data_IF_593112944668
#
_entry.id   IF_593112944668
#
_cell.length_a   1.000
_cell.length_b   1.000
_cell.length_c   1.000
_cell.angle_alpha   90.00
_cell.angle_beta   90.00
_cell.angle_gamma   90.00
#
_symmetry.space_group_name_H-M   'P 1'
#
loop_
_entity.id
_entity.type
_entity.pdbx_description
1 polymer ?
#
# COMPACT_ATOMS: atom_id res chain seq x y z
N UNK A 1 61.47 -47.20 9.03
CA UNK A 1 59.85 -47.03 8.32
C UNK A 1 59.28 -46.20 8.81
N UNK A 2 59.37 -44.77 8.17
CA UNK A 2 59.18 -43.13 8.31
C UNK A 2 57.73 -43.27 8.18
N UNK A 3 56.57 -42.93 8.66
CA UNK A 3 55.03 -43.06 7.98
C UNK A 3 55.10 -40.92 7.60
N UNK A 4 55.02 -40.44 6.75
CA UNK A 4 54.46 -39.27 6.73
C UNK A 4 52.94 -39.21 6.90
N UNK A 5 52.57 -38.47 7.46
CA UNK A 5 51.29 -38.01 7.52
C UNK A 5 50.78 -36.61 7.26
N UNK A 6 50.16 -36.63 6.04
CA UNK A 6 50.19 -35.65 5.10
C UNK A 6 48.52 -35.47 5.45
N UNK A 7 48.71 -33.95 6.53
CA UNK A 7 47.41 -33.20 7.04
C UNK A 7 47.32 -32.59 5.68
N UNK A 8 46.03 -33.02 5.15
CA UNK A 8 45.69 -31.98 3.97
C UNK A 8 44.30 -30.97 4.73
N UNK A 9 44.50 -29.75 4.42
CA UNK A 9 44.01 -28.87 4.77
C UNK A 9 43.23 -28.17 4.14
N UNK A 10 41.62 -28.52 3.94
CA UNK A 10 40.88 -28.00 3.44
C UNK A 10 40.23 -26.46 3.68
N UNK A 11 40.75 -25.67 2.90
CA UNK A 11 40.58 -24.21 3.01
C UNK A 11 39.00 -24.43 2.54
N UNK A 12 38.13 -24.30 3.47
CA UNK A 12 36.57 -23.76 3.12
C UNK A 12 36.83 -22.28 2.84
N UNK A 13 36.68 -21.98 1.28
CA UNK A 13 35.96 -20.91 0.71
C UNK A 13 35.18 -20.72 0.95
N UNK A 14 34.56 -19.63 2.00
CA UNK A 14 33.88 -19.49 3.15
C UNK A 14 33.91 -17.47 2.07
N UNK A 15 32.41 -17.52 1.55
CA UNK A 15 32.09 -17.07 -0.17
C UNK A 15 31.90 -15.95 1.52
N UNK A 16 32.43 -14.27 1.48
CA UNK A 16 32.16 -13.09 2.30
C UNK A 16 30.25 -13.29 2.40
N UNK A 17 30.27 -12.63 3.97
CA UNK A 17 28.98 -12.29 4.05
C UNK A 17 27.89 -11.00 3.35
N UNK A 18 27.00 -11.59 3.39
CA UNK A 18 26.34 -10.49 2.25
C UNK A 18 26.18 -9.37 3.36
N UNK A 19 26.36 -7.95 2.59
CA UNK A 19 26.34 -6.95 3.59
C UNK A 19 24.46 -6.40 3.49
N UNK A 20 24.43 -5.57 4.27
CA UNK A 20 22.69 -5.32 4.14
C UNK A 20 22.24 -4.87 3.20
N UNK A 21 23.30 -3.78 2.57
CA UNK A 21 22.76 -3.33 1.06
C UNK A 21 22.20 -4.14 0.40
N UNK A 22 22.83 -5.25 -0.33
CA UNK A 22 23.22 -6.49 -0.90
C UNK A 22 21.99 -7.30 -0.45
N UNK A 23 21.71 -7.98 0.71
CA UNK A 23 20.43 -8.29 1.59
C UNK A 23 19.04 -7.50 1.17
N UNK A 24 19.05 -6.36 1.43
CA UNK A 24 17.66 -5.30 0.77
C UNK A 24 17.68 -5.33 -0.71
N UNK A 25 18.46 -4.97 -1.35
CA UNK A 25 18.53 -5.60 -2.71
C UNK A 25 17.89 -6.71 -3.34
N UNK A 26 18.78 -7.68 -2.64
CA UNK A 26 18.26 -9.10 -3.16
C UNK A 26 16.56 -9.47 -2.89
N UNK A 27 16.31 -8.52 -1.74
CA UNK A 27 14.86 -8.94 -1.16
C UNK A 27 13.83 -8.26 -2.04
N UNK A 28 14.27 -7.13 -2.20
CA UNK A 28 13.09 -6.07 -2.90
C UNK A 28 13.20 -6.79 -4.27
N UNK A 29 14.49 -7.10 -5.33
CA UNK A 29 14.34 -7.91 -6.54
C UNK A 29 13.60 -9.05 -6.14
N UNK A 30 13.20 -9.97 -5.49
CA UNK A 30 12.16 -11.09 -5.15
C UNK A 30 10.78 -10.79 -5.20
N UNK A 31 10.73 -9.37 -4.78
CA UNK A 31 9.14 -9.39 -4.94
C UNK A 31 8.98 -8.79 -5.94
N UNK A 32 10.00 -8.31 -6.50
CA UNK A 32 10.02 -7.09 -8.06
C UNK A 32 9.40 -8.71 -8.95
N UNK A 33 10.20 -9.98 -8.60
CA UNK A 33 10.59 -10.85 -9.89
C UNK A 33 9.21 -11.38 -9.36
N UNK A 34 8.36 -11.67 -8.28
CA UNK A 34 7.03 -12.09 -8.18
C UNK A 34 5.54 -11.48 -8.41
N UNK A 35 6.47 -10.13 -9.46
CA UNK A 35 5.35 -8.94 -9.68
C UNK A 35 4.35 -8.24 -8.49
N UNK A 36 4.98 -8.27 -7.14
CA UNK A 36 4.27 -7.65 -5.84
C UNK A 36 4.75 -6.36 -5.77
N UNK A 37 5.76 -5.73 -6.13
CA UNK A 37 6.49 -4.53 -6.43
C UNK A 37 6.97 -4.28 -7.57
N UNK A 38 6.69 -2.94 -8.01
CA UNK A 38 7.56 -1.73 -9.42
C UNK A 38 6.88 -0.96 -8.52
N UNK A 39 7.93 -0.15 -8.64
CA UNK A 39 8.07 1.29 -8.33
C UNK A 39 9.37 1.63 -7.51
N UNK A 40 9.50 2.62 -6.57
CA UNK A 40 10.30 3.33 -6.19
C UNK A 40 10.83 2.78 -4.95
N UNK A 41 12.31 2.56 -4.19
CA UNK A 41 11.61 2.72 -2.51
C UNK A 41 13.48 3.52 -2.02
N UNK A 42 13.26 3.66 -0.72
CA UNK A 42 14.08 4.81 0.15
C UNK A 42 14.02 3.86 1.44
N UNK A 43 15.29 3.51 1.96
CA UNK A 43 15.44 2.65 2.80
C UNK A 43 16.59 3.58 4.02
N UNK A 44 16.32 4.51 4.61
CA UNK A 44 17.34 4.72 5.84
C UNK A 44 17.68 3.87 6.96
N UNK A 45 18.36 3.76 7.75
CA UNK A 45 18.71 3.40 8.95
C UNK A 45 19.84 3.93 9.44
N UNK A 46 19.56 4.24 10.75
CA UNK A 46 20.71 5.05 11.59
C UNK A 46 21.33 6.41 11.15
N UNK A 47 20.17 6.82 10.11
CA UNK A 47 20.77 8.18 9.53
C UNK A 47 21.21 8.32 8.19
N UNK A 48 21.71 6.89 7.79
CA UNK A 48 22.41 6.52 6.44
C UNK A 48 21.52 6.11 5.12
N UNK A 49 21.84 6.49 4.49
CA UNK A 49 20.38 5.93 2.88
C UNK A 49 21.18 4.83 2.79
N UNK A 50 20.87 3.30 3.06
CA UNK A 50 21.37 2.41 2.41
C UNK A 50 20.72 2.29 1.43
N UNK A 51 19.86 1.95 0.64
CA UNK A 51 19.08 2.17 -0.30
C UNK A 51 18.48 3.12 -0.99
N UNK A 52 18.01 3.95 -1.95
CA UNK A 52 17.75 4.85 -2.88
C UNK A 52 17.43 4.54 -4.12
N UNK A 53 16.51 3.46 -4.95
CA UNK A 53 16.24 3.22 -6.36
C UNK A 53 14.84 3.04 -6.33
N UNK A 54 14.84 2.51 -8.24
CA UNK A 54 13.55 2.42 -8.50
C UNK A 54 13.88 0.69 -8.66
N UNK A 55 12.25 0.19 -9.47
CA UNK A 55 12.69 -1.45 -9.80
C UNK A 55 11.53 -1.40 -10.56
N UNK A 56 11.71 -2.30 -11.98
CA UNK A 56 10.65 -2.11 -12.95
C UNK A 56 10.77 -0.66 -14.04
N UNK A 57 9.70 -0.93 -14.14
CA UNK A 57 8.80 0.38 -15.15
C UNK A 57 7.94 1.20 -14.02
N UNK A 58 8.37 2.83 -14.25
CA UNK A 58 7.41 3.25 -13.96
C UNK A 58 6.17 3.74 -15.36
N UNK A 59 6.29 3.09 -16.67
CA UNK A 59 5.63 3.41 -17.48
C UNK A 59 5.69 1.99 -18.10
N UNK A 60 5.23 1.27 -18.51
CA UNK A 60 5.30 -0.34 -19.11
C UNK A 60 4.94 0.05 -20.46
N UNK A 61 4.16 0.68 -21.21
CA UNK A 61 4.21 1.06 -22.89
C UNK A 61 5.12 1.40 -23.29
N UNK A 62 5.70 2.41 -23.00
CA UNK A 62 6.40 3.14 -23.31
C UNK A 62 8.61 2.12 -22.72
N UNK A 63 8.17 1.56 -21.98
CA UNK A 63 9.12 0.99 -21.04
C UNK A 63 10.28 1.52 -20.42
N UNK A 64 9.56 2.77 -19.97
CA UNK A 64 10.28 3.73 -19.10
C UNK A 64 10.27 3.35 -18.01
N UNK A 65 11.58 2.93 -17.05
CA UNK A 65 12.22 2.64 -15.89
C UNK A 65 11.40 3.38 -15.06
N UNK A 66 11.34 2.98 -13.67
CA UNK A 66 10.96 3.51 -11.83
C UNK A 66 12.29 4.21 -11.39
N UNK A 67 12.81 4.93 -11.11
CA UNK A 67 13.94 5.68 -10.73
C UNK A 67 13.11 6.31 -9.01
N UNK A 68 14.32 6.46 -8.54
CA UNK A 68 14.04 7.33 -7.16
C UNK A 68 13.72 8.56 -7.37
N UNK A 69 13.61 9.26 -8.84
CA UNK A 69 12.78 10.49 -8.84
C UNK A 69 11.57 10.32 -9.48
N UNK A 70 11.31 8.91 -9.77
CA UNK A 70 9.73 8.89 -10.13
C UNK A 70 8.64 9.46 -9.37
N UNK A 71 7.49 9.97 -9.77
CA UNK A 71 6.79 10.40 -9.06
C UNK A 71 5.25 9.32 -9.18
N UNK A 72 4.84 9.32 -7.60
CA UNK A 72 3.73 8.68 -7.75
C UNK A 72 2.51 8.98 -6.74
N UNK A 73 1.29 8.87 -6.83
CA UNK A 73 0.51 8.99 -6.14
C UNK A 73 0.39 8.29 -4.76
N UNK A 74 0.63 9.04 -3.67
CA UNK A 74 0.84 8.48 -2.47
C UNK A 74 -0.22 8.29 -1.31
N UNK A 75 -1.80 8.42 -2.08
CA UNK A 75 -2.77 7.76 -1.31
C UNK A 75 -2.75 8.81 0.17
N UNK A 76 -3.49 7.81 1.10
CA UNK A 76 -3.65 7.69 2.55
C UNK A 76 -2.09 8.77 3.44
N UNK A 77 -1.12 8.57 2.61
CA UNK A 77 0.23 9.39 3.31
C UNK A 77 -0.21 11.27 3.27
N UNK A 78 -1.40 11.14 2.47
CA UNK A 78 -1.90 12.90 2.37
C UNK A 78 -2.11 12.85 3.73
N UNK A 79 -2.88 11.96 4.59
CA UNK A 79 -3.58 12.43 5.65
C UNK A 79 -2.31 13.12 6.73
N UNK A 80 -1.07 12.67 7.18
CA UNK A 80 0.09 12.67 7.74
C UNK A 80 0.12 14.26 7.26
N UNK A 81 -0.22 14.82 5.89
CA UNK A 81 0.15 16.42 5.91
C UNK A 81 -0.59 17.48 6.28
N UNK A 82 -2.33 16.70 6.27
CA UNK A 82 -3.29 17.30 6.99
C UNK A 82 -3.53 17.41 8.19
N UNK A 83 -3.06 16.69 8.63
CA UNK A 83 -2.84 16.65 10.29
C UNK A 83 -2.35 17.61 10.78
N UNK A 84 -0.95 17.60 10.05
CA UNK A 84 0.12 18.38 10.72
C UNK A 84 -0.41 19.90 10.34
N UNK A 85 -1.14 20.40 8.83
CA UNK A 85 -1.41 21.68 8.57
C UNK A 85 -2.43 22.11 9.66
N UNK A 86 -3.33 21.45 10.27
CA UNK A 86 -4.37 21.26 10.96
C UNK A 86 -3.94 22.02 12.46
N UNK A 87 -2.76 20.96 13.30
CA UNK A 87 -2.30 21.51 14.06
C UNK A 87 -1.63 22.94 13.99
N UNK A 88 -0.76 22.99 12.66
CA UNK A 88 0.27 24.26 12.56
C UNK A 88 -0.76 25.52 12.76
N UNK A 89 -2.09 24.89 12.46
CA UNK A 89 -3.28 26.66 12.36
C UNK A 89 -3.98 26.57 13.72
N UNK A 90 -4.10 25.00 14.24
CA UNK A 90 -4.14 25.54 15.76
C UNK A 90 -2.69 26.52 16.69
N UNK A 91 -1.13 25.60 16.94
CA UNK A 91 -1.07 26.79 17.06
C UNK A 91 -0.73 28.23 16.78
N UNK A 92 -1.50 28.57 15.67
CA UNK A 92 -1.49 29.57 15.46
C UNK A 92 -2.93 30.68 16.11
N UNK A 93 -3.50 30.28 16.34
CA UNK A 93 -4.59 29.94 17.02
C UNK A 93 -5.84 30.38 16.08
N UNK A 94 -6.00 30.24 14.57
CA UNK A 94 -6.74 30.28 13.59
C UNK A 94 -8.03 28.91 14.22
N UNK A 95 -7.56 27.99 14.55
CA UNK A 95 -8.73 26.89 15.47
C UNK A 95 -8.50 26.54 16.25
N UNK A 96 -9.34 25.70 16.80
CA UNK A 96 -9.23 24.83 18.07
C UNK A 96 -9.38 23.44 17.40
N UNK A 97 -8.89 22.29 17.45
CA UNK A 97 -9.54 20.74 17.22
C UNK A 97 -10.58 20.38 18.04
N UNK A 98 -10.63 21.24 18.68
CA UNK A 98 -12.24 20.83 19.97
C UNK A 98 -13.06 21.82 19.46
N UNK A 99 -12.98 22.67 17.88
CA UNK A 99 -14.23 23.32 17.66
C UNK A 99 -15.23 22.46 16.98
N UNK A 100 -16.50 22.44 16.96
CA UNK A 100 -17.31 21.67 16.36
C UNK A 100 -17.03 21.63 14.59
N UNK A 101 -17.59 21.03 14.10
CA UNK A 101 -17.49 20.99 12.12
C UNK A 101 -18.30 21.94 11.94
N UNK A 102 -19.50 22.38 12.77
CA UNK A 102 -20.78 23.34 12.06
C UNK A 102 -19.96 24.44 12.22
N UNK A 103 -19.17 25.08 13.04
CA UNK A 103 -18.30 26.68 13.23
C UNK A 103 -17.80 26.47 11.61
N UNK A 104 -17.07 25.88 11.01
CA UNK A 104 -16.63 26.01 9.40
C UNK A 104 -17.59 25.07 8.39
N UNK A 105 -18.72 24.21 8.33
CA UNK A 105 -19.20 23.69 7.57
C UNK A 105 -20.66 23.75 7.97
N UNK A 106 -21.32 24.72 8.46
CA UNK A 106 -22.26 24.90 8.58
C UNK A 106 -23.67 24.12 8.00
N UNK A 107 -23.36 23.60 6.69
CA UNK A 107 -23.83 22.84 5.35
C UNK A 107 -24.16 21.13 5.66
N UNK A 108 -23.54 20.53 6.48
CA UNK A 108 -23.03 19.31 7.17
C UNK A 108 -24.14 18.85 7.96
N UNK A 109 -24.85 18.56 7.96
CA UNK A 109 -26.26 18.34 8.65
C UNK A 109 -25.67 17.57 10.44
N UNK A 110 -25.13 16.81 10.33
CA UNK A 110 -23.99 16.36 11.54
C UNK A 110 -23.39 17.34 12.28
N UNK A 111 -22.83 18.15 11.81
CA UNK A 111 -21.47 19.23 12.17
C UNK A 111 -21.18 19.33 13.30
N UNK A 112 -22.42 20.01 13.95
CA UNK A 112 -22.79 20.58 15.68
C UNK A 112 -22.94 18.90 16.61
N UNK A 113 -22.70 17.69 16.02
CA UNK A 113 -22.56 16.54 16.72
C UNK A 113 -20.55 16.32 16.71
N UNK A 114 -19.70 16.88 15.95
CA UNK A 114 -18.63 16.01 15.77
C UNK A 114 -17.58 17.17 15.71
N UNK A 115 -16.57 17.27 16.25
CA UNK A 115 -15.38 18.24 16.53
C UNK A 115 -14.37 17.70 15.67
N UNK A 116 -13.52 18.84 15.12
CA UNK A 116 -12.38 18.64 14.10
C UNK A 116 -11.35 17.61 14.92
N UNK A 117 -11.35 17.24 16.26
CA UNK A 117 -10.53 16.03 17.15
C UNK A 117 -11.25 14.80 16.35
N UNK A 118 -12.28 14.32 16.26
CA UNK A 118 -13.05 13.26 16.26
C UNK A 118 -12.53 12.85 14.00
N UNK A 119 -12.54 14.21 13.35
CA UNK A 119 -12.28 13.53 12.24
C UNK A 119 -11.15 13.49 11.82
N UNK A 120 -9.80 13.81 13.00
CA UNK A 120 -8.60 13.76 13.02
C UNK A 120 -8.63 12.24 13.33
N UNK A 121 -8.67 11.77 14.14
CA UNK A 121 -8.86 10.48 15.13
C UNK A 121 -9.69 9.66 14.32
N UNK A 122 -10.29 9.70 13.24
CA UNK A 122 -11.37 9.07 12.73
C UNK A 122 -12.49 8.08 13.65
N UNK A 123 -12.86 9.12 14.64
CA UNK A 123 -13.86 8.74 16.03
C UNK A 123 -15.23 9.33 15.81
N UNK A 124 -15.43 10.32 14.21
CA UNK A 124 -16.63 10.92 14.28
C UNK A 124 -17.97 10.23 14.45
N UNK A 125 -17.50 8.96 13.62
CA UNK A 125 -18.66 8.49 12.94
C UNK A 125 -18.89 8.31 11.89
N UNK A 126 -18.66 9.85 10.85
CA UNK A 126 -18.98 10.05 9.50
C UNK A 126 -18.92 9.16 8.93
N UNK A 127 -20.50 8.89 7.61
CA UNK A 127 -19.92 7.92 6.92
C UNK A 127 -19.16 7.89 5.90
N UNK A 128 -17.78 6.47 5.42
CA UNK A 128 -17.06 6.87 4.42
C UNK A 128 -17.56 6.95 2.82
N UNK A 129 -17.13 8.26 2.36
CA UNK A 129 -18.20 7.91 0.90
C UNK A 129 -17.30 7.33 0.07
N UNK A 130 -16.05 6.72 0.19
CA UNK A 130 -15.56 5.36 -0.36
C UNK A 130 -16.31 4.15 -0.19
N UNK A 131 -17.02 3.76 0.74
CA UNK A 131 -18.40 2.79 1.06
C UNK A 131 -19.13 2.96 0.08
N UNK A 132 -19.80 4.00 -0.52
CA UNK A 132 -20.37 4.21 -1.58
C UNK A 132 -20.03 3.40 -3.03
N UNK A 133 -20.69 2.46 -3.18
CA UNK A 133 -20.46 1.49 -4.43
C UNK A 133 -20.77 1.96 -5.64
N UNK A 134 -21.94 3.21 -6.02
CA UNK A 134 -22.16 3.93 -6.88
C UNK A 134 -20.95 5.30 -7.48
N UNK A 135 -20.82 5.97 -6.15
CA UNK A 135 -19.82 6.87 -6.31
C UNK A 135 -18.03 5.88 -6.69
N UNK A 136 -17.69 5.29 -6.07
CA UNK A 136 -17.04 4.65 -6.33
C UNK A 136 -17.06 4.39 -7.91
N UNK A 137 -17.56 3.63 -8.12
CA UNK A 137 -17.67 3.19 -9.93
C UNK A 137 -18.02 4.25 -11.42
N UNK A 138 -18.52 5.65 -10.68
CA UNK A 138 -19.27 6.49 -11.97
C UNK A 138 -18.61 7.61 -11.52
N UNK A 139 -18.12 8.14 -10.85
CA UNK A 139 -17.35 9.55 -10.03
C UNK A 139 -15.95 9.86 -9.64
N UNK A 140 -15.43 8.77 -9.66
CA UNK A 140 -13.96 9.17 -9.12
C UNK A 140 -12.76 9.62 -10.33
N UNK A 141 -13.52 9.79 -11.85
CA UNK A 141 -12.40 10.46 -12.50
C UNK A 141 -12.84 11.94 -12.72
N UNK A 142 -13.87 12.12 -12.21
CA UNK A 142 -14.46 13.86 -12.62
C UNK A 142 -14.28 14.27 -11.54
N UNK A 143 -14.30 15.61 -11.64
CA UNK A 143 -14.03 16.42 -10.47
C UNK A 143 -15.30 17.08 -10.02
N UNK A 144 -15.33 16.92 -8.48
CA UNK A 144 -16.44 17.22 -7.75
C UNK A 144 -16.17 18.14 -6.72
N UNK A 145 -17.01 19.26 -6.40
CA UNK A 145 -17.52 19.89 -5.97
C UNK A 145 -17.69 19.86 -4.00
N UNK A 146 -17.15 20.72 -3.34
CA UNK A 146 -17.73 20.41 -1.60
C UNK A 146 -19.17 20.13 -1.58
N UNK A 147 -19.57 21.61 -2.29
CA UNK A 147 -21.22 21.12 -2.11
C UNK A 147 -21.94 20.01 -2.42
N UNK A 148 -21.26 19.17 -3.38
CA UNK A 148 -21.91 17.91 -4.07
C UNK A 148 -21.20 16.50 -2.41
N UNK A 149 -20.09 16.65 -2.36
CA UNK A 149 -20.14 15.99 -1.58
C UNK A 149 -20.57 15.76 0.02
N UNK A 150 -20.42 17.04 0.61
CA UNK A 150 -21.13 17.34 1.11
C UNK A 150 -22.92 16.77 1.15
N UNK A 151 -23.85 16.98 0.45
CA UNK A 151 -24.65 16.61 -0.17
C UNK A 151 -25.19 14.78 -0.01
N UNK A 152 -23.62 13.84 -0.78
CA UNK A 152 -23.62 12.90 -0.43
C UNK A 152 -23.75 12.55 0.53
N UNK A 153 -22.72 13.49 1.94
CA UNK A 153 -22.82 12.47 2.90
C UNK A 153 -23.68 13.16 3.87
N UNK A 154 -24.77 14.18 3.62
CA UNK A 154 -25.95 14.60 4.36
C UNK A 154 -27.09 13.36 4.04
N UNK A 155 -26.43 12.53 2.67
CA UNK A 155 -27.96 11.73 3.22
C UNK A 155 -28.10 10.68 3.67
N UNK A 156 -26.21 10.20 4.50
CA UNK A 156 -26.25 9.13 5.29
C UNK A 156 -26.42 9.32 6.94
N UNK A 157 -26.84 8.73 8.08
CA UNK A 157 -26.19 9.19 8.99
C UNK A 157 -25.26 8.77 9.44
N UNK A 158 -24.58 9.16 11.28
CA UNK A 158 -23.96 9.08 11.23
C UNK A 158 -23.80 7.12 12.03
N UNK A 159 -22.44 6.28 11.36
CA UNK A 159 -22.52 5.10 11.85
C UNK A 159 -22.43 4.72 13.20
N UNK A 160 -22.34 5.67 14.20
CA UNK A 160 -22.17 5.59 15.59
C UNK A 160 -21.70 7.00 16.44
N UNK A 161 -21.63 6.70 17.20
CA UNK A 161 -22.06 8.26 18.54
C UNK A 161 -20.44 8.59 18.38
N UNK A 162 -20.33 9.93 18.47
CA UNK A 162 -19.11 10.55 18.05
C UNK A 162 -18.16 10.37 19.12
N UNK A 163 -16.70 9.91 18.74
CA UNK A 163 -16.02 9.02 19.73
C UNK A 163 -16.07 8.19 20.44
N UNK A 164 -17.08 7.27 20.55
CA UNK A 164 -17.29 5.73 21.02
C UNK A 164 -16.85 4.65 20.25
N UNK A 165 -16.09 4.57 19.04
CA UNK A 165 -15.75 3.83 18.00
C UNK A 165 -14.63 4.42 17.40
N UNK A 166 -13.72 3.60 17.04
CA UNK A 166 -12.44 4.45 15.67
C UNK A 166 -13.14 2.94 14.48
N UNK A 167 -13.43 3.77 13.17
CA UNK A 167 -13.80 3.61 11.88
C UNK A 167 -13.07 4.70 11.26
N UNK A 168 -12.03 3.96 10.38
CA UNK A 168 -11.04 4.91 8.89
C UNK A 168 -12.64 5.49 8.43
N UNK A 169 -12.03 6.74 8.00
CA UNK A 169 -12.81 7.08 7.16
C UNK A 169 -12.24 8.46 6.26
N UNK A 170 -12.36 8.49 4.94
CA UNK A 170 -11.47 9.35 4.18
C UNK A 170 -12.55 10.53 4.41
N UNK A 171 -13.68 10.83 4.15
CA UNK A 171 -14.92 12.04 4.10
C UNK A 171 -14.59 12.44 5.76
N UNK A 172 -13.87 12.16 6.66
CA UNK A 172 -13.11 12.72 8.03
C UNK A 172 -11.92 13.97 7.85
N UNK A 173 -11.21 13.66 6.40
CA UNK A 173 -10.30 13.90 6.10
C UNK A 173 -10.43 14.87 4.45
N UNK A 174 -11.57 14.21 3.95
CA UNK A 174 -11.90 15.42 3.38
C UNK A 174 -12.70 16.81 3.42
N UNK A 175 -13.39 16.24 4.85
CA UNK A 175 -13.75 17.85 5.84
C UNK A 175 -12.62 18.41 6.04
N UNK A 176 -11.49 17.57 6.64
CA UNK A 176 -10.69 18.59 7.17
C UNK A 176 -9.70 19.52 6.62
N UNK A 177 -9.88 19.09 4.92
CA UNK A 177 -9.39 20.18 3.82
C UNK A 177 -10.53 21.21 3.27
N UNK A 178 -11.49 21.24 3.65
CA UNK A 178 -12.79 22.00 3.40
C UNK A 178 -12.48 23.02 4.87
N UNK A 179 -12.32 22.19 5.87
CA UNK A 179 -11.89 23.25 7.26
C UNK A 179 -10.67 24.25 6.96
N UNK A 180 -9.72 23.95 6.33
CA UNK A 180 -8.44 24.32 6.14
C UNK A 180 -8.65 25.61 4.90
N UNK A 181 -9.78 25.50 4.03
CA UNK A 181 -9.72 26.15 2.73
C UNK A 181 -10.75 27.30 3.83
N UNK A 182 -11.69 27.21 4.54
CA UNK A 182 -12.79 27.96 5.36
C UNK A 182 -11.84 28.83 6.38
N UNK A 183 -11.10 27.91 6.75
CA UNK A 183 -10.50 29.16 7.85
C UNK A 183 -9.31 29.88 7.43
N UNK A 184 -8.87 29.64 6.30
CA UNK A 184 -7.45 30.37 5.67
C UNK A 184 -7.84 31.41 4.70
N UNK A 185 -9.24 30.83 4.20
CA UNK A 185 -9.62 31.00 2.86
C UNK A 185 -8.79 31.59 1.76
N UNK A 186 -7.86 30.04 1.76
CA UNK A 186 -6.97 29.83 0.67
C UNK A 186 -7.25 28.75 0.10
N UNK A 187 -6.80 28.11 -0.51
CA UNK A 187 -6.96 26.42 -1.69
C UNK A 187 -6.14 25.85 -0.70
N UNK A 188 -6.62 24.39 -0.66
CA UNK A 188 -6.37 23.13 0.57
C UNK A 188 -4.93 23.36 -0.35
N UNK A 189 -4.50 22.93 -1.57
CA UNK A 189 -3.09 22.75 -2.02
C UNK A 189 -1.66 23.83 -1.83
N UNK A 190 -2.89 25.35 -1.73
CA UNK A 190 -1.87 26.41 -1.53
C UNK A 190 -1.18 26.65 -0.01
N UNK A 191 -2.12 26.05 1.05
CA UNK A 191 -1.84 26.07 2.49
C UNK A 191 -0.80 24.86 2.65
N UNK A 192 -1.25 24.03 1.95
CA UNK A 192 0.37 22.56 2.52
C UNK A 192 1.54 23.13 2.01
N UNK A 193 1.53 23.46 0.43
CA UNK A 193 2.87 24.34 -0.16
C UNK A 193 3.19 25.13 0.93
N UNK A 194 2.77 26.72 1.49
CA UNK A 194 3.09 27.24 1.80
C UNK A 194 3.45 26.87 3.19
N UNK A 195 2.75 25.96 4.27
CA UNK A 195 3.19 25.32 5.27
C UNK A 195 4.27 24.15 5.34
N UNK A 196 4.32 23.40 4.55
CA UNK A 196 5.00 22.42 4.21
C UNK A 196 5.97 22.09 2.76
N UNK A 197 5.47 21.77 1.67
CA UNK A 197 6.49 21.89 0.80
C UNK A 197 7.16 22.92 0.25
N UNK A 198 6.95 23.86 0.35
CA UNK A 198 8.16 25.30 0.35
C UNK A 198 9.16 25.20 1.03
N UNK A 199 9.00 25.35 2.55
CA UNK A 199 9.87 25.55 3.52
C UNK A 199 10.61 24.01 3.79
N UNK A 200 10.31 22.99 3.29
CA UNK A 200 10.94 21.74 3.17
C UNK A 200 11.58 21.48 1.72
N UNK A 201 11.90 22.69 0.98
CA UNK A 201 11.66 21.73 -0.79
C UNK A 201 11.65 20.98 -1.57
N UNK A 202 10.11 20.24 -1.13
CA UNK A 202 9.10 19.01 -1.56
C UNK A 202 9.39 19.53 -2.99
N UNK A 203 9.95 19.79 -4.19
CA UNK A 203 9.53 20.33 -5.00
C UNK A 203 8.95 19.38 -6.68
N UNK A 204 8.96 17.89 -6.18
CA UNK A 204 8.37 17.08 -6.87
C UNK A 204 7.07 16.48 -6.15
N UNK A 205 6.60 17.53 -5.01
CA UNK A 205 5.46 16.58 -4.61
C UNK A 205 4.33 17.81 -4.91
N UNK A 206 3.01 17.58 -4.76
CA UNK A 206 1.41 18.29 -5.29
C UNK A 206 0.60 17.19 -5.11
N UNK A 207 -0.52 17.84 -5.85
CA UNK A 207 -2.10 17.41 -6.02
C UNK A 207 -2.34 16.64 -6.86
N UNK A 208 -2.73 17.35 -8.09
CA UNK A 208 -3.34 17.39 -9.47
C UNK A 208 -2.20 16.62 -9.90
N UNK A 209 -2.25 15.44 -9.64
CA UNK A 209 -1.94 14.07 -10.70
C UNK A 209 -2.04 14.20 -11.94
N UNK A 210 -3.72 14.48 -12.56
CA UNK A 210 -4.05 13.76 -13.44
C UNK A 210 -2.94 14.87 -14.99
N UNK A 211 -3.24 15.96 -14.04
CA UNK A 211 -2.44 17.16 -15.12
C UNK A 211 -1.28 17.13 -15.26
N UNK A 212 -0.65 16.45 -14.37
CA UNK A 212 1.24 16.62 -14.20
C UNK A 212 1.63 16.63 -15.05
N UNK A 213 2.31 17.01 -15.73
CA UNK A 213 3.05 17.13 -16.91
C UNK A 213 4.98 16.65 -16.40
N UNK A 214 5.09 15.83 -16.13
CA UNK A 214 6.36 15.79 -15.63
C UNK A 214 7.02 13.85 -16.38
N UNK A 215 7.98 14.06 -17.22
CA UNK A 215 8.69 12.83 -17.74
C UNK A 215 9.29 12.07 -16.53
N UNK A 216 8.72 11.98 -14.82
CA UNK A 216 9.14 11.06 -14.63
C UNK A 216 7.91 10.69 -13.36
N UNK A 217 6.58 10.93 -14.37
CA UNK A 217 4.91 10.43 -13.72
C UNK A 217 5.52 9.09 -13.61
N UNK A 218 4.98 8.32 -12.99
CA UNK A 218 4.26 6.81 -12.88
C UNK A 218 2.73 6.84 -13.46
N UNK A 219 2.42 6.02 -14.09
CA UNK A 219 1.32 5.20 -14.44
C UNK A 219 1.13 4.03 -13.85
N UNK A 220 0.28 4.08 -13.21
CA UNK A 220 -0.67 2.75 -12.03
C UNK A 220 -1.38 1.63 -12.95
N UNK A 221 -1.21 1.10 -12.17
CA UNK A 221 -1.43 -0.73 -12.74
C UNK A 221 -2.46 -0.99 -11.60
N UNK A 222 -3.23 -1.97 -12.12
CA UNK A 222 -3.93 -2.95 -10.86
C UNK A 222 -2.50 -4.19 -11.27
N UNK A 223 -2.70 -4.89 -11.89
CA UNK A 223 -0.74 -5.53 -11.96
C UNK A 223 0.17 -5.22 -13.24
N UNK A 224 1.38 -5.68 -13.24
CA UNK A 224 2.05 -5.99 -14.18
C UNK A 224 2.57 -7.55 -14.22
N UNK A 225 2.15 -7.68 -15.72
CA UNK A 225 2.88 -9.20 -16.08
C UNK A 225 4.15 -9.40 -16.76
N UNK A 226 5.01 -10.17 -16.63
CA UNK A 226 6.28 -10.17 -17.64
C UNK A 226 6.10 -8.64 -18.46
N UNK A 227 6.03 -7.25 -17.68
CA UNK A 227 6.41 -6.12 -17.88
C UNK A 227 5.28 -5.55 -18.81
N UNK A 228 4.68 -6.02 -18.98
CA UNK A 228 2.82 -5.73 -19.36
C UNK A 228 1.97 -4.94 -18.00
N UNK A 229 1.52 -4.08 -18.64
CA UNK A 229 0.30 -3.49 -17.48
C UNK A 229 -0.77 -2.91 -18.47
N UNK A 230 -2.35 -3.27 -17.86
CA UNK A 230 -3.04 -2.11 -18.60
C UNK A 230 -3.09 -0.89 -17.19
N UNK A 231 -3.08 0.61 -18.18
CA UNK A 231 -3.09 1.17 -16.82
C UNK A 231 -4.64 1.08 -16.04
N UNK A 232 -4.25 1.85 -14.88
CA UNK A 232 -6.07 2.05 -14.48
C UNK A 232 -6.41 3.67 -14.38
N UNK A 233 -7.25 3.74 -13.99
CA UNK A 233 -8.25 5.55 -13.84
C UNK A 233 -7.18 6.12 -12.95
N UNK A 234 -7.19 7.88 -13.39
CA UNK A 234 -6.66 8.44 -12.59
C UNK A 234 -7.76 8.80 -11.73
N UNK A 235 -7.57 9.07 -10.27
CA UNK A 235 -8.56 9.49 -9.12
C UNK A 235 -8.34 11.25 -9.09
N UNK A 236 -9.57 11.64 -9.48
CA UNK A 236 -9.59 13.26 -9.37
C UNK A 236 -8.89 13.64 -8.18
N UNK A 237 -7.96 14.80 -8.45
CA UNK A 237 -7.55 15.15 -6.99
C UNK A 237 -8.83 16.01 -5.79
N UNK A 238 -9.45 16.77 -6.60
CA UNK A 238 -11.30 16.58 -5.60
C UNK A 238 -11.84 15.77 -5.38
N UNK A 239 -11.34 14.86 -5.78
CA UNK A 239 -12.34 13.27 -4.83
C UNK A 239 -11.29 13.10 -3.77
N UNK A 240 -9.86 12.56 -3.51
CA UNK A 240 -9.39 11.92 -3.01
C UNK A 240 -8.75 13.05 -2.14
N UNK A 241 -8.73 14.59 -2.47
CA UNK A 241 -8.52 16.02 -1.82
C UNK A 241 -7.64 15.66 -0.62
N UNK A 242 -8.12 16.41 0.58
CA UNK A 242 -7.19 16.11 1.26
C UNK A 242 -7.13 14.57 1.91
N UNK A 243 -7.63 13.99 1.66
CA UNK A 243 -7.62 12.32 2.61
C UNK A 243 -6.51 11.76 1.86
N UNK A 244 -6.07 11.73 0.73
CA UNK A 244 -5.41 11.24 -0.59
C UNK A 244 -4.78 11.72 -1.89
N UNK A 245 -4.75 12.75 -2.35
CA UNK A 245 -4.21 13.70 -3.45
C UNK A 245 -3.45 14.36 -3.58
N UNK A 246 -2.28 13.89 -2.56
CA UNK A 246 -1.06 13.91 -2.58
C UNK A 246 -0.59 12.93 -3.47
N UNK A 247 0.64 13.45 -4.64
CA UNK A 247 1.69 13.07 -5.18
C UNK A 247 3.34 13.07 -4.85
N UNK A 248 3.88 12.48 -5.04
CA UNK A 248 5.32 12.84 -4.16
C UNK A 248 6.22 11.90 -4.73
N UNK A 249 7.36 11.97 -4.63
CA UNK A 249 8.76 11.08 -5.10
C UNK A 249 9.65 10.36 -3.62
N UNK A 250 10.50 9.39 -3.11
CA UNK A 250 11.42 8.81 -2.31
C UNK A 250 12.22 10.41 -1.55
N UNK A 251 12.30 11.17 -2.69
CA UNK A 251 13.08 11.83 -1.72
C UNK A 251 12.46 12.92 -1.39
N UNK A 252 11.43 13.42 -1.81
CA UNK A 252 10.65 14.65 -0.80
C UNK A 252 9.94 14.13 0.23
N UNK A 253 9.45 12.65 0.23
CA UNK A 253 8.99 11.97 1.58
C UNK A 253 10.02 11.60 2.45
N UNK A 254 11.52 11.86 2.24
CA UNK A 254 12.73 11.85 3.42
C UNK A 254 12.71 13.15 3.79
N UNK A 255 12.73 14.20 3.23
CA UNK A 255 12.71 15.88 3.94
C UNK A 255 11.72 15.62 4.64
N UNK A 256 10.64 14.93 4.26
CA UNK A 256 9.33 14.83 5.26
C UNK A 256 9.37 14.02 6.62
N UNK A 257 9.76 13.59 6.46
CA UNK A 257 10.63 12.11 7.57
C UNK A 257 11.72 12.98 8.45
N UNK A 258 12.52 13.82 7.68
CA UNK A 258 13.71 14.45 8.65
C UNK A 258 13.10 15.51 9.12
N UNK A 259 12.51 16.31 8.76
CA UNK A 259 11.49 17.66 9.23
C UNK A 259 10.55 17.25 10.59
N UNK A 260 9.70 16.03 10.52
CA UNK A 260 8.99 15.53 11.55
C UNK A 260 9.79 15.47 12.79
N UNK A 261 11.33 15.12 12.94
CA UNK A 261 12.06 15.33 13.89
C UNK A 261 12.48 16.56 14.03
N UNK A 262 12.40 17.85 13.32
CA UNK A 262 13.15 18.80 13.54
C UNK A 262 12.19 19.94 14.26
N UNK A 263 12.71 20.18 15.81
CA UNK A 263 11.80 20.73 16.58
C UNK A 263 11.85 22.29 16.20
N UNK A 264 12.29 22.48 14.98
CA UNK A 264 12.53 23.94 14.64
C UNK A 264 10.84 23.63 13.56
N UNK A 265 10.75 23.00 13.13
CA UNK A 265 9.48 22.60 11.80
C UNK A 265 8.23 22.35 12.70
N UNK A 266 8.63 21.22 13.60
CA UNK A 266 7.46 20.51 14.45
C UNK A 266 7.60 20.66 15.76
N UNK A 267 7.00 21.57 16.56
CA UNK A 267 7.37 21.50 18.07
C UNK A 267 6.89 20.17 18.93
N UNK A 268 7.01 19.69 20.08
CA UNK A 268 7.97 18.73 20.24
C UNK A 268 6.13 18.18 20.95
N UNK A 269 5.38 19.08 21.48
CA UNK A 269 3.81 18.95 21.59
C UNK A 269 2.75 18.65 20.57
N UNK A 270 2.97 19.37 19.40
CA UNK A 270 2.10 18.49 18.25
C UNK A 270 3.02 17.61 17.95
N UNK A 271 3.85 17.38 17.78
CA UNK A 271 4.59 15.97 17.37
C UNK A 271 3.96 14.78 18.16
N UNK A 272 3.43 15.18 19.72
CA UNK A 272 2.62 14.30 20.79
C UNK A 272 1.77 14.06 20.34
N UNK A 273 0.59 14.87 20.02
CA UNK A 273 -0.42 14.96 19.52
C UNK A 273 -0.60 14.49 18.38
N UNK A 274 0.25 14.11 17.43
CA UNK A 274 -0.02 13.65 15.99
C UNK A 274 0.08 12.72 16.35
N UNK A 275 1.21 12.08 17.49
CA UNK A 275 1.81 10.35 17.61
C UNK A 275 0.83 9.59 18.43
N UNK A 276 0.39 10.40 19.32
CA UNK A 276 -0.56 9.84 20.54
C UNK A 276 -1.69 9.31 19.91
N UNK A 277 -2.11 7.82 20.34
CA UNK A 277 -3.27 7.45 19.41
C UNK A 277 -4.34 7.21 20.44
N UNK A 278 -5.79 8.08 20.03
CA UNK A 278 -6.98 7.72 20.53
C UNK A 278 -7.30 6.39 21.18
N UNK A 279 -7.64 5.98 19.66
CA UNK A 279 -8.57 4.33 20.06
C UNK A 279 -7.62 3.65 18.38
N UNK A 280 -7.60 2.27 18.79
CA UNK A 280 -6.73 0.93 18.01
C UNK A 280 -5.84 1.89 17.51
N UNK A 281 -5.04 1.86 18.32
CA UNK A 281 -2.90 2.85 17.77
C UNK A 281 -3.55 4.04 16.85
N UNK A 282 -4.53 4.48 16.15
CA UNK A 282 -4.66 5.57 15.04
C UNK A 282 -4.54 7.29 16.15
N UNK A 283 -3.22 7.92 15.67
CA UNK A 283 -3.12 9.27 16.24
C UNK A 283 -3.66 9.69 14.63
N UNK A 284 -3.27 11.44 14.72
CA UNK A 284 -3.92 12.55 13.60
C UNK A 284 -2.97 11.99 12.35
N UNK A 285 -3.49 11.13 11.69
CA UNK A 285 -2.92 10.86 10.21
C UNK A 285 -1.77 10.24 10.27
N UNK A 286 -1.97 9.04 11.25
CA UNK A 286 -0.86 8.61 11.84
C UNK A 286 -1.02 7.08 11.81
N UNK A 287 -0.96 5.76 12.08
CA UNK A 287 -0.79 5.13 13.46
C UNK A 287 0.69 4.57 13.56
N UNK A 288 0.30 4.02 14.96
CA UNK A 288 1.49 3.67 15.99
C UNK A 288 1.60 2.51 15.93
N UNK A 289 2.82 1.95 15.45
CA UNK A 289 3.20 0.39 15.95
C UNK A 289 4.46 0.08 16.57
N UNK A 290 4.57 -1.30 17.20
CA UNK A 290 6.33 -1.55 17.67
C UNK A 290 6.77 -2.62 16.23
N UNK A 291 7.79 -2.13 16.09
CA UNK A 291 8.78 -3.49 15.97
C UNK A 291 9.49 -3.68 16.91
N UNK A 292 9.16 -5.22 17.19
CA UNK A 292 10.08 -6.07 18.52
C UNK A 292 9.79 -4.44 19.74
N UNK A 293 10.81 -4.19 20.45
CA UNK A 293 10.89 -3.03 21.64
C UNK A 293 11.08 -1.65 21.26
N UNK A 294 10.94 -1.26 19.93
CA UNK A 294 11.21 0.01 19.00
C UNK A 294 9.80 0.60 18.92
N UNK A 295 9.45 1.97 19.59
CA UNK A 295 8.19 2.80 18.54
C UNK A 295 7.96 2.69 17.09
N UNK A 296 7.40 2.61 16.53
CA UNK A 296 7.16 3.17 15.33
C UNK A 296 5.70 4.05 15.12
N UNK A 297 6.05 4.82 13.83
CA UNK A 297 4.84 5.28 13.30
C UNK A 297 4.88 5.38 12.18
N UNK A 298 3.49 5.07 11.04
CA UNK A 298 3.36 4.71 10.14
C UNK A 298 2.24 5.30 9.10
N UNK A 299 2.09 5.05 7.91
CA UNK A 299 0.76 4.93 7.17
C UNK A 299 0.86 4.63 5.73
N UNK A 300 -0.02 3.38 5.68
CA UNK A 300 -0.11 3.16 3.83
C UNK A 300 -1.24 4.14 3.30
N UNK A 301 -0.38 3.97 2.22
CA UNK A 301 -1.22 4.75 1.16
C UNK A 301 -2.01 3.98 0.57
N UNK A 302 -3.63 3.95 -0.50
CA UNK A 302 -3.84 3.10 -1.45
C UNK A 302 -4.36 4.11 -2.38
N UNK A 303 -4.66 4.26 -3.74
CA UNK A 303 -5.68 4.74 -4.72
C UNK A 303 -5.53 3.91 -5.66
N UNK A 304 -6.57 3.85 -6.80
CA UNK A 304 -5.99 3.23 -8.02
C UNK A 304 -4.77 3.06 -9.06
N UNK A 305 -4.40 1.85 -8.50
CA UNK A 305 -2.83 1.41 -9.55
C UNK A 305 -1.92 2.05 -8.56
N UNK A 306 -1.96 2.06 -7.37
CA UNK A 306 -1.26 2.86 -6.48
C UNK A 306 -1.10 1.58 -5.22
N UNK A 307 -0.05 1.63 -4.53
CA UNK A 307 0.11 1.41 -3.27
C UNK A 307 1.25 1.94 -2.92
N UNK A 308 1.03 2.42 -1.30
CA UNK A 308 2.74 3.03 -0.57
C UNK A 308 2.85 2.83 0.49
N UNK A 309 3.68 2.89 1.89
CA UNK A 309 4.24 2.85 2.53
C UNK A 309 5.46 3.99 3.45
N UNK A 310 4.88 4.61 4.31
CA UNK A 310 5.73 5.31 4.97
C UNK A 310 5.77 5.11 6.96
N UNK A 311 6.72 4.45 6.57
CA UNK A 311 7.13 3.69 7.89
C UNK A 311 8.86 4.32 8.62
N UNK A 312 8.54 4.85 9.74
CA UNK A 312 9.57 5.71 10.44
C UNK A 312 9.67 4.86 12.11
N UNK A 313 10.84 4.67 12.30
CA UNK A 313 11.22 4.45 13.76
C UNK A 313 12.43 5.55 14.11
N UNK A 314 11.90 6.58 15.09
CA UNK A 314 12.16 7.96 14.96
C UNK A 314 14.04 7.80 16.19
N UNK A 315 13.63 6.46 17.19
CA UNK A 315 14.83 6.52 18.32
C UNK A 315 16.06 6.13 17.45
N UNK A 316 15.63 5.88 16.47
CA UNK A 316 17.21 5.68 15.74
C UNK A 316 17.57 6.43 13.89
N UNK A 317 16.53 7.34 13.97
CA UNK A 317 16.33 8.02 12.49
C UNK A 317 16.36 6.97 11.30
N UNK A 318 15.50 5.82 11.83
CA UNK A 318 15.39 4.70 10.45
C UNK A 318 13.98 5.21 9.99
N UNK A 319 13.74 4.92 8.52
CA UNK A 319 12.93 5.29 7.75
C UNK A 319 12.89 4.36 6.61
N UNK A 320 11.77 3.70 6.58
CA UNK A 320 11.30 3.32 4.92
C UNK A 320 10.06 3.76 4.02
N UNK A 321 10.51 4.43 2.81
CA UNK A 321 9.14 4.72 2.04
C UNK A 321 9.27 3.59 0.54
N UNK A 322 8.33 2.96 0.96
CA UNK A 322 7.72 2.51 -0.42
C UNK A 322 6.91 3.28 -1.38
N UNK A 323 6.93 3.12 -2.65
CA UNK A 323 6.27 3.69 -3.81
C UNK A 323 6.45 3.32 -4.82
N UNK A 324 4.73 1.99 -4.89
CA UNK A 324 4.95 0.98 -5.61
C UNK A 324 3.60 1.59 -6.48
N UNK A 325 3.58 1.15 -8.38
CA UNK A 325 2.71 1.89 -9.05
C UNK A 325 2.07 0.91 -9.25
N UNK A 326 2.30 -0.35 -8.97
CA UNK A 326 1.15 -1.21 -8.62
C UNK A 326 -0.36 -1.55 -7.44
N UNK A 327 -1.31 -1.90 -7.94
CA UNK A 327 -2.33 -2.24 -6.34
C UNK A 327 -1.77 -3.51 -5.91
N UNK A 328 -0.98 -3.15 -4.57
CA UNK A 328 -0.49 -4.63 -4.22
C UNK A 328 -0.84 -4.31 -2.29
N UNK A 329 -1.26 -6.08 -1.87
CA UNK A 329 -2.03 -5.64 -0.37
C UNK A 329 -0.47 -6.04 0.34
N UNK A 330 0.55 -6.60 0.01
CA UNK A 330 2.07 -7.46 0.79
C UNK A 330 2.55 -5.85 0.71
N UNK A 331 2.24 -4.99 0.96
CA UNK A 331 3.38 -3.83 1.17
C UNK A 331 4.10 -3.67 2.50
N UNK A 332 2.90 -4.17 3.94
CA UNK A 332 2.97 -4.18 4.87
C UNK A 332 4.39 -5.36 4.81
N UNK A 333 4.45 -6.43 4.46
CA UNK A 333 5.04 -7.87 4.69
C UNK A 333 6.44 -7.31 4.20
N UNK A 334 6.49 -6.51 2.74
CA UNK A 334 7.72 -5.96 2.09
C UNK A 334 8.40 -4.87 3.24
N UNK A 335 7.87 -4.21 4.38
CA UNK A 335 8.23 -3.17 4.81
C UNK A 335 8.57 -3.96 6.06
N UNK A 336 8.22 -5.36 6.69
CA UNK A 336 8.61 -5.88 7.91
C UNK A 336 9.56 -6.64 7.80
N UNK A 337 9.89 -7.46 6.23
CA UNK A 337 11.27 -8.00 5.99
C UNK A 337 11.97 -7.38 6.19
N UNK A 338 12.26 -5.92 5.27
CA UNK A 338 12.99 -4.81 5.00
C UNK A 338 13.76 -4.55 6.81
N UNK A 339 12.69 -4.21 7.38
CA UNK A 339 12.82 -3.69 9.01
C UNK A 339 13.77 -5.04 9.94
N UNK A 340 13.86 -6.64 9.25
CA UNK A 340 14.25 -7.71 9.92
C UNK A 340 15.27 -7.34 9.56
N UNK A 341 15.81 -7.27 7.74
CA UNK A 341 17.07 -7.25 7.96
C UNK A 341 18.03 -6.40 8.43
N UNK A 342 17.40 -4.78 8.61
CA UNK A 342 17.67 -3.92 9.13
C UNK A 342 18.28 -3.99 10.49
N UNK A 343 17.55 -4.74 11.30
CA UNK A 343 17.37 -5.26 12.84
C UNK A 343 18.27 -6.13 13.20
N UNK A 344 18.28 -7.34 12.02
CA UNK A 344 19.27 -8.49 12.32
C UNK A 344 18.50 -9.35 13.38
N UNK A 345 17.11 -9.25 12.10
CA UNK A 345 15.90 -10.35 12.96
C UNK A 345 15.58 -12.07 11.64
N UNK A 346 15.03 -12.96 12.26
CA UNK A 346 14.48 -13.74 11.64
C UNK A 346 13.75 -13.10 10.95
N UNK A 347 13.53 -13.43 8.84
CA UNK A 347 12.59 -13.30 8.25
C UNK A 347 12.18 -14.67 7.38
N UNK A 348 11.59 -15.06 6.52
CA UNK A 348 10.89 -15.65 5.63
C UNK A 348 11.05 -14.96 4.01
N UNK A 349 12.47 -14.98 2.88
CA UNK A 349 12.25 -14.72 2.17
C UNK A 349 11.13 -15.14 1.51
N UNK A 350 10.29 -14.24 0.35
CA UNK A 350 9.67 -15.24 -0.74
C UNK A 350 9.49 -16.19 -1.51
N UNK A 351 9.62 -16.85 -2.22
CA UNK A 351 10.24 -18.00 -2.95
C UNK A 351 9.94 -17.65 -4.29
N UNK A 352 10.75 -17.12 -5.24
CA UNK A 352 10.57 -16.89 -6.86
C UNK A 352 10.18 -18.90 -7.30
N UNK A 353 9.03 -19.04 -7.60
CA UNK A 353 9.05 -20.48 -8.24
C UNK A 353 8.82 -20.52 -9.55
N UNK A 354 9.74 -21.61 -9.73
CA UNK A 354 10.61 -21.82 -11.17
C UNK A 354 9.42 -22.49 -11.66
N UNK A 355 8.77 -22.35 -13.15
CA UNK A 355 7.73 -22.97 -13.74
C UNK A 355 8.75 -23.83 -14.38
N UNK A 356 7.85 -24.96 -14.38
CA UNK A 356 8.31 -26.55 -15.04
C UNK A 356 7.65 -26.99 -16.63
N UNK A 357 8.19 -26.62 -17.32
CA UNK A 357 7.56 -26.92 -18.49
C UNK A 357 6.33 -28.26 -18.49
N UNK A 358 5.51 -28.43 -19.60
CA UNK A 358 4.13 -29.48 -19.07
C UNK A 358 3.38 -29.27 -20.43
N UNK A 359 3.08 -30.28 -20.55
CA UNK A 359 2.42 -30.57 -21.95
C UNK A 359 1.03 -30.81 -22.04
N UNK A 360 0.35 -30.66 -22.78
CA UNK A 360 -0.75 -30.11 -22.95
C UNK A 360 -2.02 -31.71 -22.23
N UNK A 361 -1.28 -32.80 -22.69
CA UNK A 361 -1.24 -34.63 -22.02
C UNK A 361 -1.68 -34.72 -20.63
N UNK A 362 -0.52 -34.08 -20.00
CA UNK A 362 0.21 -34.43 -18.70
C UNK A 362 -0.87 -33.17 -17.73
N UNK A 363 -1.00 -32.51 -17.87
CA UNK A 363 -2.20 -31.36 -17.25
C UNK A 363 -3.79 -31.64 -17.63
N UNK A 364 -3.98 -32.09 -18.64
CA UNK A 364 -5.57 -32.17 -18.70
C UNK A 364 -6.08 -32.73 -17.68
N UNK A 365 -5.48 -33.83 -16.70
CA UNK A 365 -5.87 -34.88 -15.71
C UNK A 365 -6.92 -33.13 -14.76
N UNK A 366 -5.98 -32.07 -14.57
CA UNK A 366 -6.37 -31.38 -13.38
C UNK A 366 -7.27 -30.79 -13.98
N UNK A 367 -8.08 -30.67 -15.59
CA UNK A 367 -8.73 -29.58 -15.99
C UNK A 367 -10.61 -30.41 -15.03
N UNK A 368 -11.16 -28.76 -14.99
CA UNK A 368 -12.77 -29.54 -14.57
C UNK A 368 -13.53 -28.34 -13.48
N UNK A 369 -14.48 -28.52 -12.80
CA UNK A 369 -14.79 -27.89 -11.89
C UNK A 369 -14.66 -28.23 -10.37
N UNK A 370 -14.72 -27.31 -9.79
CA UNK A 370 -13.96 -27.25 -8.29
C UNK A 370 -15.36 -26.59 -7.16
N UNK A 371 -15.70 -27.09 -6.77
CA UNK A 371 -16.69 -26.60 -5.38
C UNK A 371 -16.10 -26.37 -4.49
N UNK A 372 -15.27 -24.85 -3.63
CA UNK A 372 -15.49 -24.66 -2.54
C UNK A 372 -16.48 -24.57 -1.56
N UNK A 373 -16.05 -23.89 -0.21
CA UNK A 373 -16.99 -24.32 0.50
C UNK A 373 -17.76 -22.39 0.52
N UNK A 374 -19.66 -22.84 0.76
CA UNK A 374 -19.82 -21.07 -0.12
C UNK A 374 -20.35 -21.19 -1.04
N UNK A 375 -20.33 -20.35 -1.71
CA UNK A 375 -20.98 -20.13 -3.37
C UNK A 375 -19.72 -19.71 -4.07
N UNK A 376 -18.59 -20.12 -3.65
CA UNK A 376 -16.82 -20.21 -4.79
C UNK A 376 -17.15 -21.46 -4.97
N UNK A 377 -16.90 -20.80 -6.85
CA UNK A 377 -16.71 -22.42 -7.54
C UNK A 377 -15.46 -22.13 -8.70
N UNK A 378 -14.64 -22.96 -9.17
CA UNK A 378 -13.40 -22.48 -9.67
C UNK A 378 -13.21 -23.57 -11.24
N UNK A 379 -13.13 -22.39 -12.21
CA UNK A 379 -13.07 -24.12 -13.18
C UNK A 379 -11.46 -23.95 -13.61
N UNK A 380 -10.82 -24.58 -13.86
CA UNK A 380 -9.72 -25.17 -14.41
C UNK A 380 -9.42 -25.78 -15.93
N UNK A 381 -9.45 -24.69 -16.78
CA UNK A 381 -8.86 -25.60 -18.35
C UNK A 381 -8.19 -25.05 -19.05
N UNK A 382 -7.73 -25.67 -19.93
CA UNK A 382 -6.62 -25.60 -20.89
C UNK A 382 -6.91 -24.86 -22.20
N UNK A 383 -6.19 -23.57 -22.28
CA UNK A 383 -6.17 -22.88 -23.39
C UNK A 383 -4.96 -22.72 -23.91
N UNK A 384 -4.75 -22.63 -25.61
CA UNK A 384 -3.45 -22.70 -26.04
C UNK A 384 -2.48 -23.37 -25.60
N UNK A 385 -2.60 -24.70 -24.99
CA UNK A 385 -1.23 -25.10 -24.15
C UNK A 385 -1.25 -24.72 -22.85
N UNK A 386 -1.59 -23.91 -22.09
CA UNK A 386 -2.06 -23.36 -20.56
C UNK A 386 -2.94 -23.78 -20.22
N UNK A 387 -2.57 -23.84 -18.92
CA UNK A 387 -3.59 -24.16 -17.53
C UNK A 387 -4.39 -22.92 -17.19
N UNK A 388 -5.44 -22.76 -17.57
CA UNK A 388 -5.97 -21.60 -16.46
C UNK A 388 -7.24 -21.87 -15.11
N UNK A 389 -6.90 -21.14 -14.10
CA UNK A 389 -7.50 -20.94 -13.18
C UNK A 389 -8.78 -19.72 -13.57
N UNK A 390 -10.28 -20.04 -13.59
CA UNK A 390 -11.16 -18.82 -13.28
C UNK A 390 -12.32 -18.98 -12.57
N UNK A 391 -13.09 -17.92 -11.86
CA UNK A 391 -14.18 -17.90 -10.53
C UNK A 391 -14.92 -17.85 -11.65
N UNK A 392 -15.83 -18.70 -11.41
CA UNK A 392 -17.33 -18.99 -12.20
C UNK A 392 -17.87 -18.00 -11.88
N UNK A 393 -18.40 -16.72 -13.15
CA UNK A 393 -18.95 -15.58 -13.05
C UNK A 393 -18.06 -14.61 -12.66
N UNK A 394 -17.48 -14.70 -12.85
CA UNK A 394 -15.75 -13.60 -13.00
C UNK A 394 -15.57 -13.81 -14.64
N UNK A 395 -14.62 -12.81 -15.52
CA UNK A 395 -14.38 -12.26 -16.85
C UNK A 395 -12.46 -13.10 -16.47
N UNK A 396 -12.37 -12.67 -15.43
CA UNK A 396 -11.03 -12.56 -15.02
C UNK A 396 -10.10 -13.98 -14.72
N UNK A 397 -9.26 -14.63 -16.22
CA UNK A 397 -8.54 -15.86 -15.85
C UNK A 397 -7.28 -16.07 -15.46
N UNK A 398 -7.12 -16.50 -14.83
CA UNK A 398 -5.48 -17.01 -14.72
C UNK A 398 -4.33 -17.60 -14.47
N UNK A 399 -3.19 -17.55 -15.15
CA UNK A 399 -2.02 -18.84 -15.82
C UNK A 399 -1.98 -19.40 -14.51
N UNK A 400 -2.11 -20.78 -15.11
CA UNK A 400 -1.47 -21.69 -13.49
C UNK A 400 0.21 -22.45 -13.98
N UNK A 401 0.50 -22.07 -13.29
CA UNK A 401 2.03 -22.74 -13.78
C UNK A 401 2.70 -23.87 -12.69
N UNK A 402 2.97 -25.27 -12.96
CA UNK A 402 3.76 -26.16 -12.67
C UNK A 402 5.06 -25.79 -11.73
N UNK A 403 5.07 -26.33 -10.65
CA UNK A 403 6.53 -25.83 -10.42
C UNK A 403 6.77 -26.92 -9.08
N UNK A 404 6.09 -27.55 -9.04
CA UNK A 404 6.05 -29.41 -8.37
C UNK A 404 5.16 -30.15 -9.14
N UNK A 405 5.57 -31.48 -8.70
CA UNK A 405 4.09 -32.22 -8.83
C UNK A 405 2.79 -32.33 -8.25
N UNK A 406 1.69 -32.04 -9.25
CA UNK A 406 0.54 -31.45 -8.66
C UNK A 406 0.24 -30.55 -8.14
N UNK A 407 1.38 -29.68 -8.15
CA UNK A 407 1.36 -28.43 -7.83
C UNK A 407 1.34 -27.17 -8.91
N UNK A 408 1.03 -26.07 -8.68
CA UNK A 408 0.72 -25.04 -9.26
C UNK A 408 0.66 -23.80 -8.81
N UNK A 409 1.36 -22.49 -8.90
CA UNK A 409 1.39 -21.18 -8.56
C UNK A 409 0.33 -20.51 -9.53
N UNK A 410 0.22 -19.30 -9.06
CA UNK A 410 -0.41 -18.23 -9.98
C UNK A 410 0.82 -17.09 -9.56
N UNK A 411 1.06 -16.94 -11.13
CA UNK A 411 1.95 -15.28 -10.73
C UNK A 411 1.26 -14.27 -10.41
N UNK A 412 0.03 -13.88 -10.67
CA UNK A 412 -1.14 -12.88 -10.77
C UNK A 412 -1.26 -12.29 -8.68
N UNK A 413 -1.58 -13.08 -8.17
CA UNK A 413 -1.08 -13.37 -6.37
C UNK A 413 -0.26 -14.49 -6.13
N UNK A 414 0.18 -14.18 -4.76
CA UNK A 414 1.04 -15.48 -4.27
C UNK A 414 -0.28 -16.34 -3.69
N UNK A 415 -0.31 -17.32 -4.76
CA UNK A 415 -1.75 -18.16 -4.68
C UNK A 415 -1.36 -19.43 -4.80
N UNK A 416 -1.02 -20.58 -4.61
CA UNK A 416 -1.00 -22.04 -4.76
C UNK A 416 -1.71 -23.08 -5.29
N UNK A 417 -2.06 -23.86 -5.79
CA UNK A 417 -3.47 -24.74 -6.10
C UNK A 417 -2.29 -25.86 -5.90
N UNK A 418 -2.66 -27.14 -5.26
CA UNK A 418 -2.14 -28.20 -4.47
C UNK A 418 -3.17 -29.37 -4.62
N UNK A 419 -3.21 -30.19 -5.85
CA UNK A 419 -3.98 -31.10 -6.10
C UNK A 419 -4.04 -32.11 -5.16
N UNK A 420 -5.38 -32.74 -4.91
CA UNK A 420 -5.24 -34.38 -4.24
C UNK A 420 -5.78 -35.14 -5.13
N UNK A 421 -5.21 -36.63 -4.97
CA UNK A 421 -5.89 -37.73 -5.67
C UNK A 421 -6.21 -39.02 -4.91
N UNK A 422 -6.44 -39.88 -5.64
CA UNK A 422 -7.11 -41.07 -4.83
C UNK A 422 -5.59 -42.23 -5.20
N UNK A 423 -5.84 -43.56 -4.76
CA UNK A 423 -4.95 -44.41 -4.84
C UNK A 423 -4.61 -44.76 -6.32
N UNK A 424 -5.49 -44.11 -7.31
CA UNK A 424 -5.49 -44.78 -8.97
C UNK A 424 -4.99 -43.45 -9.36
N UNK A 425 -4.37 -42.71 -8.81
CA UNK A 425 -3.59 -40.55 -9.45
C UNK A 425 -4.79 -40.12 -10.16
N UNK A 426 -5.63 -40.57 -9.56
CA UNK A 426 -7.19 -39.74 -9.98
C UNK A 426 -7.32 -38.43 -9.10
N UNK A 427 -7.47 -37.21 -10.33
CA UNK A 427 -7.65 -36.15 -9.41
C UNK A 427 -8.89 -36.06 -8.90
N UNK A 428 -9.11 -35.39 -7.52
CA UNK A 428 -10.11 -35.91 -6.35
C UNK A 428 -10.62 -34.34 -5.72
N UNK A 429 -9.51 -33.20 -5.64
CA UNK A 429 -10.03 -31.79 -5.40
C UNK A 429 -8.77 -31.60 -5.60
N UNK A 430 -8.61 -29.96 -5.06
CA UNK A 430 -7.75 -28.90 -5.15
C UNK A 430 -7.96 -28.08 -3.74
N UNK A 431 -6.93 -27.75 -3.29
CA UNK A 431 -6.68 -26.59 -1.99
C UNK A 431 -5.74 -25.61 -2.73
N UNK A 432 -6.48 -24.73 -2.59
CA UNK A 432 -6.24 -22.89 -2.94
C UNK A 432 -5.56 -22.64 -1.36
N UNK A 433 -4.50 -22.23 -1.77
CA UNK A 433 -3.52 -21.64 -0.53
C UNK A 433 -3.07 -20.40 -0.93
N UNK A 434 -3.52 -19.03 0.12
CA UNK A 434 -3.11 -18.24 0.12
C UNK A 434 -3.24 -17.48 1.43
N UNK A 435 -1.93 -16.67 1.65
CA UNK A 435 -1.76 -15.68 2.42
C UNK A 435 -1.68 -16.37 3.96
N UNK A 436 -1.28 -17.65 3.80
CA UNK A 436 -1.72 -18.79 4.82
C UNK A 436 -2.74 -18.99 5.27
N UNK A 437 -3.76 -18.81 4.49
CA UNK A 437 -5.20 -19.33 4.57
C UNK A 437 -5.22 -20.70 3.49
N UNK A 438 -6.03 -21.36 3.73
CA UNK A 438 -5.88 -22.43 2.96
C UNK A 438 -7.38 -23.26 2.71
N UNK A 439 -7.79 -22.92 1.94
CA UNK A 439 -9.10 -23.69 1.47
C UNK A 439 -9.28 -24.96 0.05
N UNK A 440 -10.04 -25.83 0.51
CA UNK A 440 -9.99 -27.20 -0.32
C UNK A 440 -11.23 -27.26 -0.94
N UNK A 441 -11.24 -27.67 -2.41
CA UNK A 441 -12.13 -28.23 -2.93
C UNK A 441 -12.40 -29.31 -3.41
N UNK A 442 -13.58 -30.15 -3.54
CA UNK A 442 -13.41 -31.11 -4.19
C UNK A 442 -13.59 -31.39 -6.06
N UNK A 443 -13.23 -31.94 -6.62
CA UNK A 443 -13.76 -32.14 -8.01
C UNK A 443 -15.22 -32.40 -8.67
N UNK A 444 -15.75 -31.73 -8.91
CA UNK A 444 -17.14 -32.04 -9.84
C UNK A 444 -17.12 -33.30 -10.46
N UNK A 445 -17.52 -34.24 -10.21
CA UNK A 445 -17.51 -35.36 -11.00
C UNK A 445 -18.98 -35.57 -11.86
N UNK A 446 -19.96 -34.27 -12.26
CA UNK A 446 -21.49 -34.72 -12.84
C UNK A 446 -21.10 -34.22 -14.37
N UNK A 447 -19.32 -33.84 -15.05
CA UNK A 447 -19.44 -32.95 -15.56
C UNK A 447 -18.07 -33.87 -16.80
#
# INVERSE_FOLDING_TARGET
MIFLIMLVFFFANQSPAQTKTEQLVDLVETYHELNTFNGSILIQHKGEILLNTGFGYKNTSEKSKAYSTSVFQIGSITKQFTATVMLKLEEKGKLSIQDPVSKYIPALNVADKITIYQLLTHTSGIYNYTDNNEFMQHHLEQPTSQAAMIQLLNQQPLDFDPGTKMKYSNSGYLLLGYIIESVTGEKYETVVRQLIFNPLKMINSGFDFAHLTNSQKATGYNNIRDGIGKPTIIVDSTVSFAGGAIYSTTGDLLKWHLAISDKKFLKPALKEKLFTPYLNNFGMGWVTDKFYEKNAVFHNGSIPGFTSNFYRIESDNTCIIILNNIANQQIDSITRNLLCILYDKPYSKPVVKAAIPFSAAEVTKYTGEYQFEGNFRMKIYLQDNKLFAQRIGEEDSFEMFLYKKDSFFLKAFEADLIFSKDAMDTIQGVCLIQSKKTMCAKKDTDH
#
